data_IF_469372650144
#
_entry.id   IF_469372650144
#
_cell.length_a   1.000
_cell.length_b   1.000
_cell.length_c   1.000
_cell.angle_alpha   90.00
_cell.angle_beta   90.00
_cell.angle_gamma   90.00
#
_symmetry.space_group_name_H-M   'P 1'
#
loop_
_entity.id
_entity.type
_entity.pdbx_description
1 polymer ?
#
# COMPACT_ATOMS: atom_id res chain seq x y z
N UNK A 1 81.49 21.37 -52.91
CA UNK A 1 81.61 20.93 -51.92
C UNK A 1 80.39 20.75 -51.25
N UNK A 2 79.63 20.17 -51.16
CA UNK A 2 79.29 19.01 -50.46
C UNK A 2 79.30 19.51 -49.77
N UNK A 3 78.50 19.89 -49.04
CA UNK A 3 77.40 19.14 -48.31
C UNK A 3 77.27 18.38 -46.72
N UNK A 4 78.05 19.39 -45.65
CA UNK A 4 78.05 19.14 -44.20
C UNK A 4 77.58 19.79 -43.37
N UNK A 5 77.70 21.50 -43.76
CA UNK A 5 76.75 22.02 -42.29
C UNK A 5 75.35 22.16 -42.30
N UNK A 6 74.91 21.96 -43.42
CA UNK A 6 73.12 21.28 -43.42
C UNK A 6 72.65 20.52 -42.64
N UNK A 7 73.29 19.92 -41.88
CA UNK A 7 72.81 18.49 -41.45
C UNK A 7 72.81 18.18 -40.06
N UNK A 8 73.57 19.31 -39.09
CA UNK A 8 73.66 19.17 -37.73
C UNK A 8 72.38 19.98 -37.06
N UNK A 9 71.77 21.33 -37.97
CA UNK A 9 70.45 21.78 -37.70
C UNK A 9 69.43 21.11 -38.00
N UNK A 10 69.27 20.06 -38.75
CA UNK A 10 68.41 19.16 -38.60
C UNK A 10 68.78 17.86 -38.51
N UNK A 11 69.61 17.53 -37.92
CA UNK A 11 69.12 16.09 -36.98
C UNK A 11 68.76 16.80 -35.29
N UNK A 12 69.57 18.00 -34.97
CA UNK A 12 68.87 18.83 -33.85
C UNK A 12 67.49 19.31 -33.65
N UNK A 13 66.68 19.40 -34.95
CA UNK A 13 65.29 19.32 -34.32
C UNK A 13 64.80 18.21 -34.28
N UNK A 14 64.98 17.31 -35.16
CA UNK A 14 64.57 15.63 -35.30
C UNK A 14 64.80 15.50 -33.58
N UNK A 15 65.86 15.39 -33.21
CA UNK A 15 66.05 15.01 -31.99
C UNK A 15 65.78 15.80 -30.64
N UNK A 16 65.30 17.40 -30.83
CA UNK A 16 64.45 17.98 -29.99
C UNK A 16 62.55 17.14 -30.08
N UNK A 17 62.42 17.45 -31.24
CA UNK A 17 60.92 16.40 -31.50
C UNK A 17 60.99 14.90 -30.84
N UNK A 18 61.96 14.15 -31.02
CA UNK A 18 62.03 13.37 -30.20
C UNK A 18 61.56 13.04 -29.11
N UNK A 19 63.06 14.20 -28.17
CA UNK A 19 62.78 14.15 -26.96
C UNK A 19 61.48 14.63 -26.18
N UNK A 20 60.64 15.73 -27.13
CA UNK A 20 59.54 15.93 -26.83
C UNK A 20 58.22 15.27 -26.83
N UNK A 21 58.01 13.96 -27.48
CA UNK A 21 57.65 13.14 -27.94
C UNK A 21 57.63 11.97 -26.90
N UNK A 22 59.30 11.68 -26.46
CA UNK A 22 59.94 11.00 -25.33
C UNK A 22 58.80 11.55 -24.26
N UNK A 23 58.97 12.83 -24.17
CA UNK A 23 58.39 13.07 -22.76
C UNK A 23 56.97 13.14 -22.59
N UNK A 24 56.19 13.33 -23.66
CA UNK A 24 54.60 13.37 -23.86
C UNK A 24 54.22 11.84 -23.97
N UNK A 25 54.98 11.25 -24.06
CA UNK A 25 54.19 9.56 -23.74
C UNK A 25 54.88 9.22 -22.04
N UNK A 26 55.75 9.80 -22.11
CA UNK A 26 56.09 9.49 -20.87
C UNK A 26 55.06 9.83 -19.68
N UNK A 27 54.99 11.19 -19.77
CA UNK A 27 53.18 11.59 -19.32
C UNK A 27 52.05 11.13 -19.34
N UNK A 28 52.01 10.80 -20.62
CA UNK A 28 51.04 10.21 -20.62
C UNK A 28 50.86 8.48 -19.96
N UNK A 29 51.98 8.31 -20.12
CA UNK A 29 52.43 6.73 -19.28
C UNK A 29 52.08 6.89 -17.30
N UNK A 30 52.79 8.01 -17.40
CA UNK A 30 52.73 7.98 -15.81
C UNK A 30 50.90 8.23 -15.52
N UNK A 31 50.34 9.19 -16.39
CA UNK A 31 48.97 8.94 -16.03
C UNK A 31 47.80 8.50 -16.41
N UNK A 32 48.26 7.02 -17.30
CA UNK A 32 47.73 5.72 -17.06
C UNK A 32 47.92 4.80 -15.95
N UNK A 33 49.43 4.74 -15.59
CA UNK A 33 50.01 4.25 -14.27
C UNK A 33 49.18 4.58 -12.91
N UNK A 34 48.98 6.32 -13.28
CA UNK A 34 48.08 6.62 -12.22
C UNK A 34 46.85 5.86 -11.80
N UNK A 35 46.10 6.19 -13.29
CA UNK A 35 44.62 5.51 -13.38
C UNK A 35 44.72 4.36 -12.67
N UNK A 36 45.46 2.92 -13.38
CA UNK A 36 45.27 2.14 -12.98
C UNK A 36 45.97 1.18 -11.63
N UNK A 37 47.18 1.82 -11.34
CA UNK A 37 47.23 1.43 -9.76
C UNK A 37 46.38 1.95 -8.39
N UNK A 38 45.37 2.77 -8.98
CA UNK A 38 44.33 2.92 -8.02
C UNK A 38 44.31 4.16 -6.90
N UNK A 39 44.16 4.94 -6.26
CA UNK A 39 44.22 5.75 -5.12
C UNK A 39 44.23 4.59 -4.09
N UNK A 40 45.19 3.79 -4.00
CA UNK A 40 45.35 3.39 -3.05
C UNK A 40 45.55 3.55 -1.96
N UNK A 41 45.06 4.78 -1.05
CA UNK A 41 44.90 5.71 0.33
C UNK A 41 43.63 5.03 0.71
N UNK A 42 43.11 4.33 0.42
CA UNK A 42 41.88 3.53 1.11
C UNK A 42 42.66 1.94 1.86
N UNK A 43 42.97 2.64 3.13
CA UNK A 43 43.75 1.37 3.84
C UNK A 43 42.58 0.47 4.05
N UNK A 44 42.97 -0.86 4.04
CA UNK A 44 41.47 -1.65 4.17
C UNK A 44 41.12 -1.09 5.37
N UNK A 45 39.78 -0.73 5.13
CA UNK A 45 38.58 -0.50 6.01
C UNK A 45 38.47 -2.17 6.56
N UNK A 46 38.97 -2.37 7.56
CA UNK A 46 39.36 -3.69 8.67
C UNK A 46 38.13 -3.28 9.39
N UNK A 47 36.54 -3.26 9.08
CA UNK A 47 36.08 -3.26 10.12
C UNK A 47 36.05 -4.29 11.26
N UNK A 48 36.21 -3.60 12.77
CA UNK A 48 36.35 -4.80 13.58
C UNK A 48 35.21 -5.35 13.81
N UNK A 49 34.80 -6.72 13.95
CA UNK A 49 33.99 -7.53 13.86
C UNK A 49 33.23 -7.45 15.14
N UNK A 50 33.88 -6.94 15.98
CA UNK A 50 33.58 -7.46 17.87
C UNK A 50 32.73 -5.69 18.24
N UNK A 51 32.05 -5.15 16.91
CA UNK A 51 31.19 -3.62 17.72
C UNK A 51 29.90 -4.63 17.65
N UNK A 52 29.85 -4.62 19.23
CA UNK A 52 28.28 -5.33 19.86
C UNK A 52 27.23 -3.86 19.30
N UNK A 53 26.39 -4.81 18.83
CA UNK A 53 25.70 -3.63 17.67
C UNK A 53 24.81 -3.07 18.63
N UNK A 54 25.53 -2.02 18.97
CA UNK A 54 24.76 -0.83 20.01
C UNK A 54 23.44 -0.36 19.30
N UNK A 55 22.08 -0.18 19.70
CA UNK A 55 20.82 -0.24 19.08
C UNK A 55 21.25 1.22 19.41
N UNK A 56 21.26 2.19 18.02
CA UNK A 56 21.06 3.71 18.45
C UNK A 56 19.97 4.13 18.63
N UNK A 57 19.32 3.89 19.96
CA UNK A 57 17.92 4.86 20.05
C UNK A 57 17.89 5.95 19.65
N UNK A 58 17.10 6.41 18.25
CA UNK A 58 17.18 7.58 17.87
C UNK A 58 15.58 8.23 18.46
N UNK A 59 16.45 9.24 19.25
CA UNK A 59 15.24 9.80 19.81
C UNK A 59 14.28 10.90 18.48
N UNK A 60 13.42 10.75 18.14
CA UNK A 60 12.37 11.15 17.18
C UNK A 60 11.43 12.23 18.01
N UNK A 61 11.41 12.72 19.22
CA UNK A 61 10.55 13.74 19.89
C UNK A 61 11.25 14.93 19.86
N UNK A 62 12.10 15.49 19.44
CA UNK A 62 12.15 16.56 18.75
C UNK A 62 11.40 16.58 17.36
N UNK A 63 11.70 15.98 16.80
CA UNK A 63 11.06 16.37 15.72
C UNK A 63 9.73 15.94 14.68
N UNK A 64 8.99 15.31 16.17
CA UNK A 64 7.44 15.20 16.23
C UNK A 64 7.12 16.34 17.22
N UNK A 65 7.82 17.35 17.71
CA UNK A 65 7.11 18.53 18.51
C UNK A 65 7.17 19.43 17.46
N UNK A 66 7.85 19.55 16.77
CA UNK A 66 7.97 20.44 15.73
C UNK A 66 6.58 20.91 14.11
N UNK A 67 6.03 19.60 14.46
CA UNK A 67 4.74 19.35 13.77
C UNK A 67 4.58 19.78 12.58
N UNK A 68 5.49 19.57 11.53
CA UNK A 68 5.89 19.77 10.29
C UNK A 68 4.41 20.02 9.48
N UNK A 69 3.62 18.88 9.50
CA UNK A 69 2.90 18.73 9.09
C UNK A 69 1.74 18.99 9.52
N UNK A 70 1.35 19.82 10.71
CA UNK A 70 0.35 20.23 11.58
C UNK A 70 -0.14 19.26 12.65
N UNK A 71 -0.95 19.46 13.61
CA UNK A 71 -0.73 18.70 14.92
C UNK A 71 -1.74 17.30 14.95
N UNK A 72 -1.40 16.48 15.27
CA UNK A 72 -2.29 15.41 15.15
C UNK A 72 -3.73 15.64 15.57
N UNK A 73 -4.35 16.72 15.77
CA UNK A 73 -5.82 16.95 16.27
C UNK A 73 -7.02 16.37 15.69
N UNK A 74 -6.74 15.53 14.82
CA UNK A 74 -8.11 14.44 14.46
C UNK A 74 -7.09 13.13 14.74
N UNK A 75 -7.57 12.93 16.47
CA UNK A 75 -7.20 11.56 16.80
C UNK A 75 -8.33 10.25 16.87
N UNK A 76 -7.36 9.37 16.01
CA UNK A 76 -7.34 8.87 14.85
C UNK A 76 -8.14 7.58 15.54
N UNK A 77 -9.57 7.32 15.62
CA UNK A 77 -9.84 6.58 16.20
C UNK A 77 -9.81 5.44 15.56
N UNK A 78 -9.07 4.40 16.48
CA UNK A 78 -7.97 3.26 15.79
C UNK A 78 -8.99 2.42 16.68
N UNK A 79 -10.29 2.35 17.27
CA UNK A 79 -11.09 1.02 17.94
C UNK A 79 -12.32 1.11 16.46
N UNK A 80 -12.63 0.26 16.38
CA UNK A 80 -13.87 -0.32 16.01
C UNK A 80 -15.01 0.10 17.13
N UNK A 81 -16.41 0.83 17.03
CA UNK A 81 -17.33 0.96 17.75
C UNK A 81 -17.71 -0.39 18.57
N UNK A 82 -18.74 -0.82 19.46
CA UNK A 82 -19.24 -1.82 20.08
C UNK A 82 -20.92 -1.76 19.68
N UNK A 83 -21.37 -0.38 19.03
CA UNK A 83 -22.20 0.08 19.41
C UNK A 83 -23.13 -0.93 17.66
N UNK A 84 -24.31 -1.32 18.16
CA UNK A 84 -24.81 -2.30 17.32
C UNK A 84 -25.58 -1.41 16.45
N UNK A 85 -24.86 -0.63 15.28
CA UNK A 85 -25.54 -0.24 14.21
C UNK A 85 -24.47 -0.26 12.83
N UNK A 86 -25.02 -0.52 11.71
CA UNK A 86 -24.58 -0.25 10.82
C UNK A 86 -24.48 0.85 9.46
N UNK A 87 -23.41 1.53 9.07
CA UNK A 87 -23.32 2.36 8.09
C UNK A 87 -23.57 2.18 6.83
N UNK A 88 -24.93 2.98 6.45
CA UNK A 88 -25.82 2.27 4.77
C UNK A 88 -25.15 3.17 3.89
N UNK A 89 -24.86 4.55 4.40
CA UNK A 89 -24.18 5.57 3.65
C UNK A 89 -23.65 6.51 4.30
N UNK A 90 -23.06 7.18 3.37
CA UNK A 90 -22.42 8.94 3.60
C UNK A 90 -22.02 9.43 2.34
N UNK A 91 -23.04 10.52 2.52
CA UNK A 91 -22.75 11.98 1.41
C UNK A 91 -21.44 12.70 2.57
N UNK A 92 -20.61 12.74 2.07
CA UNK A 92 -19.19 13.51 1.94
C UNK A 92 -19.24 15.11 1.61
N UNK A 93 -19.07 16.59 2.33
CA UNK A 93 -19.14 17.60 2.09
C UNK A 93 -17.86 18.44 2.71
N UNK A 94 -17.66 19.70 2.00
CA UNK A 94 -16.42 20.35 2.41
C UNK A 94 -17.28 21.49 1.76
N UNK A 95 -17.98 22.20 3.53
CA UNK A 95 -17.21 22.37 4.67
C UNK A 95 -18.13 21.02 5.18
N UNK A 96 -17.44 20.68 6.72
CA UNK A 96 -17.65 19.01 7.15
C UNK A 96 -19.00 18.64 7.81
N UNK A 97 -19.26 20.11 8.15
CA UNK A 97 -20.87 20.33 8.57
C UNK A 97 -21.95 20.03 7.47
N UNK A 98 -21.47 20.20 6.54
CA UNK A 98 -22.54 19.82 5.41
C UNK A 98 -22.54 18.11 4.92
N UNK A 99 -21.77 17.64 5.36
CA UNK A 99 -21.61 15.98 5.49
C UNK A 99 -23.10 15.15 6.45
N UNK A 100 -23.08 14.35 5.73
CA UNK A 100 -24.19 13.49 6.37
C UNK A 100 -24.39 12.31 6.43
N UNK A 101 -24.36 11.29 7.19
CA UNK A 101 -24.19 9.99 7.39
C UNK A 101 -25.50 9.15 7.05
N UNK A 102 -25.62 8.15 6.79
CA UNK A 102 -27.37 7.20 7.48
C UNK A 102 -26.80 5.77 7.88
N UNK A 103 -27.39 6.17 9.31
CA UNK A 103 -26.50 4.88 10.27
C UNK A 103 -27.96 4.16 10.27
N UNK A 104 -28.38 2.90 10.17
CA UNK A 104 -29.10 1.81 10.76
C UNK A 104 -28.92 1.71 12.24
N UNK A 105 -29.94 1.40 13.11
CA UNK A 105 -29.60 1.01 14.70
C UNK A 105 -30.31 -0.32 14.62
N UNK A 106 -29.89 -1.68 14.55
CA UNK A 106 -30.79 -2.59 14.94
C UNK A 106 -31.25 -2.81 13.32
N UNK A 107 -32.69 -3.04 13.78
CA UNK A 107 -33.62 -3.49 12.51
C UNK A 107 -34.38 -2.00 11.88
N UNK A 108 -33.88 -1.06 12.22
CA UNK A 108 -34.71 0.16 12.16
C UNK A 108 -34.04 0.50 10.68
N UNK A 109 -35.04 1.30 10.00
CA UNK A 109 -34.40 2.05 8.60
C UNK A 109 -33.50 3.30 9.10
N UNK A 110 -32.58 2.91 8.29
CA UNK A 110 -31.39 3.74 8.43
C UNK A 110 -31.67 5.43 8.55
N UNK A 111 -31.71 6.03 9.66
CA UNK A 111 -31.69 7.70 9.45
C UNK A 111 -30.60 8.16 9.34
N UNK A 112 -30.89 9.63 8.97
CA UNK A 112 -29.70 10.89 8.91
C UNK A 112 -29.24 11.09 10.43
N UNK A 113 -27.67 11.58 10.05
CA UNK A 113 -26.88 11.70 11.18
C UNK A 113 -25.84 12.21 10.61
N UNK A 114 -25.59 13.80 11.31
CA UNK A 114 -24.51 15.00 11.20
C UNK A 114 -23.54 15.49 12.04
N UNK A 115 -22.45 15.72 12.02
CA UNK A 115 -21.37 15.81 12.96
C UNK A 115 -22.20 16.74 14.41
N UNK A 116 -22.36 16.10 15.52
CA UNK A 116 -22.47 16.96 16.46
C UNK A 116 -24.08 16.17 16.79
N UNK A 117 -24.32 15.51 16.28
CA UNK A 117 -25.85 14.39 16.23
C UNK A 117 -25.27 12.95 17.63
N UNK A 118 -26.25 12.84 18.36
CA UNK A 118 -25.94 11.69 19.19
C UNK A 118 -26.35 10.31 18.75
N UNK A 119 -25.84 9.20 18.17
CA UNK A 119 -25.99 8.02 17.97
C UNK A 119 -25.72 6.71 19.40
N UNK A 120 -27.54 6.65 19.29
CA UNK A 120 -27.22 5.06 20.31
C UNK A 120 -25.89 5.82 21.90
N UNK A 121 -25.77 6.80 21.93
CA UNK A 121 -25.20 7.13 23.36
C UNK A 121 -23.75 7.64 23.23
N UNK A 122 -23.15 7.55 21.94
CA UNK A 122 -21.64 8.36 21.44
C UNK A 122 -22.18 9.41 20.67
N UNK A 123 -21.64 10.68 20.29
CA UNK A 123 -21.62 11.66 19.53
C UNK A 123 -21.29 11.67 18.23
N UNK A 124 -21.19 12.38 17.39
CA UNK A 124 -20.52 12.03 16.02
C UNK A 124 -19.53 12.75 15.72
N UNK A 125 -18.64 12.62 15.88
CA UNK A 125 -17.45 14.04 15.83
C UNK A 125 -17.06 14.41 14.31
N UNK A 126 -16.88 13.03 13.59
CA UNK A 126 -16.32 13.23 12.44
C UNK A 126 -16.99 12.50 11.44
N UNK A 127 -17.00 13.04 9.96
CA UNK A 127 -17.89 12.03 8.57
C UNK A 127 -16.92 12.16 8.15
N UNK A 128 -16.60 10.36 7.63
CA UNK A 128 -15.25 10.55 6.99
C UNK A 128 -16.29 9.26 5.69
N UNK A 129 -15.10 9.37 4.46
CA UNK A 129 -15.37 8.87 3.01
C UNK A 129 -16.27 7.55 3.50
N UNK A 130 -15.28 6.40 4.05
CA UNK A 130 -14.87 5.65 4.59
C UNK A 130 -15.61 4.72 5.93
N UNK A 131 -15.66 5.29 6.91
CA UNK A 131 -16.04 5.05 7.78
C UNK A 131 -16.59 6.98 9.14
N UNK A 132 -17.53 6.66 9.91
CA UNK A 132 -17.60 7.77 10.97
C UNK A 132 -17.22 7.88 12.35
N UNK A 133 -16.69 8.70 12.65
CA UNK A 133 -15.52 8.77 14.19
C UNK A 133 -17.08 9.13 15.23
N UNK A 134 -16.96 8.58 16.20
CA UNK A 134 -17.90 8.78 17.40
C UNK A 134 -17.06 9.12 18.50
N UNK A 135 -17.52 9.70 19.35
CA UNK A 135 -17.36 9.72 20.59
C UNK A 135 -18.51 8.82 21.82
N UNK A 136 -17.30 8.23 22.33
CA UNK A 136 -18.35 7.79 23.76
C UNK A 136 -17.58 7.76 25.00
N UNK A 137 -18.29 8.94 25.50
CA UNK A 137 -17.83 9.33 27.08
C UNK A 137 -16.32 9.69 27.18
N UNK A 138 -15.57 10.17 25.65
CA UNK A 138 -14.44 10.51 26.02
C UNK A 138 -13.52 9.69 25.14
N UNK A 139 -14.15 8.49 24.91
CA UNK A 139 -13.01 7.29 23.68
C UNK A 139 -13.76 7.51 22.47
N UNK A 140 -12.46 8.01 21.43
CA UNK A 140 -12.80 7.98 20.00
C UNK A 140 -12.91 6.80 19.62
N UNK A 141 -14.26 6.45 18.83
CA UNK A 141 -14.20 5.14 18.15
C UNK A 141 -14.76 5.42 16.73
N UNK A 142 -14.83 4.17 15.70
CA UNK A 142 -14.70 4.25 14.50
C UNK A 142 -16.28 3.18 14.17
N UNK A 143 -17.51 3.83 13.16
CA UNK A 143 -18.31 2.65 12.49
C UNK A 143 -18.04 3.32 11.09
N UNK A 144 -17.11 1.64 10.70
CA UNK A 144 -16.71 1.55 9.41
C UNK A 144 -17.83 1.08 8.54
N UNK A 145 -18.08 1.42 7.35
CA UNK A 145 -19.02 0.20 6.34
C UNK A 145 -18.84 -1.07 7.00
N UNK A 146 -19.67 -2.03 6.73
CA UNK A 146 -19.68 -3.31 6.72
C UNK A 146 -18.87 -3.84 5.92
N UNK A 147 -17.98 -4.84 6.24
CA UNK A 147 -17.33 -5.32 5.02
C UNK A 147 -17.95 -6.55 4.18
N UNK A 148 -18.13 -6.54 2.94
CA UNK A 148 -18.89 -7.10 2.47
C UNK A 148 -17.84 -8.48 2.05
N UNK A 149 -16.52 -8.58 2.53
CA UNK A 149 -15.60 -9.64 2.32
C UNK A 149 -15.50 -10.45 3.58
N UNK A 150 -15.77 -10.23 5.09
CA UNK A 150 -15.49 -10.49 6.12
C UNK A 150 -13.81 -10.88 6.54
N UNK A 151 -13.08 -9.39 6.46
CA UNK A 151 -11.67 -9.66 7.84
C UNK A 151 -11.89 -9.41 8.49
N UNK A 152 -11.93 -10.60 9.72
CA UNK A 152 -11.62 -10.66 10.92
C UNK A 152 -10.48 -9.44 11.24
N UNK A 153 -10.27 -7.87 11.83
CA UNK A 153 -9.51 -7.55 12.36
C UNK A 153 -8.57 -8.30 12.99
N UNK A 154 -7.21 -8.58 12.39
CA UNK A 154 -6.09 -8.59 13.01
C UNK A 154 -6.32 -8.04 14.27
N UNK A 155 -6.33 -8.73 15.59
CA UNK A 155 -5.89 -8.42 16.93
C UNK A 155 -4.66 -7.87 16.93
N UNK A 156 -3.90 -6.62 17.40
CA UNK A 156 -2.72 -6.40 17.17
C UNK A 156 -2.03 -6.50 18.96
N UNK A 157 -1.60 -7.81 18.91
CA UNK A 157 -0.83 -8.17 20.39
C UNK A 157 -1.25 -9.19 20.74
N UNK A 158 -0.47 -10.19 20.37
CA UNK A 158 0.18 -11.34 20.98
C UNK A 158 1.29 -12.17 20.22
N UNK A 159 2.72 -11.70 20.40
CA UNK A 159 3.88 -12.43 19.48
C UNK A 159 4.10 -12.79 21.14
N UNK A 160 4.40 -14.52 20.89
CA UNK A 160 5.13 -15.04 21.71
C UNK A 160 6.29 -14.60 21.61
N UNK A 161 6.88 -13.95 23.04
CA UNK A 161 8.35 -13.93 23.24
C UNK A 161 9.44 -15.00 22.86
N UNK A 162 10.34 -15.14 21.86
CA UNK A 162 11.36 -15.83 21.32
C UNK A 162 12.18 -16.41 22.53
N UNK A 163 12.38 -17.89 23.14
CA UNK A 163 12.88 -17.98 23.98
C UNK A 163 14.80 -18.35 23.08
N UNK A 164 15.86 -18.04 23.89
CA UNK A 164 17.00 -17.99 22.96
C UNK A 164 17.50 -19.30 22.68
N UNK A 165 17.68 -20.19 21.87
CA UNK A 165 18.61 -21.34 21.55
C UNK A 165 18.52 -21.48 20.26
N UNK A 166 17.42 -21.70 19.34
CA UNK A 166 16.92 -22.86 18.77
C UNK A 166 18.18 -22.15 17.09
N UNK A 167 18.64 -22.84 16.19
CA UNK A 167 18.83 -22.54 14.74
C UNK A 167 18.13 -22.10 14.10
N UNK A 168 18.42 -20.83 13.59
CA UNK A 168 16.97 -20.29 12.04
C UNK A 168 16.96 -21.46 11.47
N UNK A 169 16.30 -22.35 10.98
CA UNK A 169 15.48 -22.89 10.30
C UNK A 169 14.23 -21.70 9.55
N UNK A 170 15.05 -21.09 8.43
CA UNK A 170 14.11 -20.61 7.63
C UNK A 170 12.33 -20.84 7.57
N UNK A 171 11.31 -19.98 8.03
CA UNK A 171 10.05 -19.74 8.18
C UNK A 171 9.69 -20.26 7.05
N UNK A 172 9.54 -21.68 6.61
CA UNK A 172 8.50 -21.65 4.98
C UNK A 172 7.71 -20.83 5.18
N UNK A 173 7.05 -19.96 4.02
CA UNK A 173 6.24 -18.67 4.47
C UNK A 173 4.79 -19.05 4.73
N UNK A 174 4.49 -18.48 5.77
CA UNK A 174 3.04 -18.87 6.25
C UNK A 174 2.05 -18.60 5.86
N UNK A 175 1.03 -19.23 5.25
CA UNK A 175 0.63 -20.01 3.88
C UNK A 175 -0.41 -19.17 4.16
N UNK A 176 -0.51 -18.11 3.39
CA UNK A 176 -1.31 -16.87 3.11
C UNK A 176 -2.70 -17.79 3.87
N UNK A 177 -4.03 -17.20 4.89
CA UNK A 177 -5.17 -17.81 4.65
C UNK A 177 -5.88 -17.87 3.27
N UNK A 178 -6.63 -19.20 2.78
CA UNK A 178 -6.88 -19.35 1.65
C UNK A 178 -7.56 -18.31 1.27
N UNK A 179 -7.65 -17.69 -0.32
CA UNK A 179 -8.81 -17.14 -0.61
C UNK A 179 -10.39 -17.01 -0.59
N UNK A 180 -10.88 -16.14 0.25
CA UNK A 180 -12.16 -16.26 0.55
C UNK A 180 -12.86 -16.59 -1.15
N UNK A 181 -13.05 -18.56 0.10
CA UNK A 181 -13.47 -19.32 -1.27
C UNK A 181 -14.72 -18.89 -2.08
N UNK A 182 -15.37 -19.10 -3.36
CA UNK A 182 -16.54 -18.23 -4.06
C UNK A 182 -17.38 -18.07 -3.59
N UNK A 183 -17.91 -19.63 -3.20
CA UNK A 183 -19.31 -20.03 -2.08
C UNK A 183 -19.28 -19.29 -0.70
N UNK A 184 -18.17 -18.56 -0.13
CA UNK A 184 -18.55 -17.58 0.74
C UNK A 184 -18.84 -16.60 0.82
N UNK A 185 -17.93 -16.12 -0.41
CA UNK A 185 -18.43 -14.86 -0.83
C UNK A 185 -19.92 -14.61 -1.32
N UNK A 186 -20.15 -15.47 -2.34
CA UNK A 186 -21.59 -15.72 -2.94
C UNK A 186 -22.38 -15.67 -1.62
N UNK A 187 -22.81 -16.66 -0.83
CA UNK A 187 -23.18 -16.59 0.44
C UNK A 187 -23.85 -15.44 1.28
N UNK A 188 -22.58 -14.32 1.38
CA UNK A 188 -22.83 -13.33 2.12
C UNK A 188 -22.88 -12.44 1.48
N UNK A 189 -22.63 -12.26 0.38
CA UNK A 189 -23.60 -11.32 -0.78
C UNK A 189 -25.37 -11.77 -0.77
N UNK A 190 -25.88 -13.17 -0.23
CA UNK A 190 -26.93 -13.38 -0.36
C UNK A 190 -27.47 -14.25 -2.02
N UNK A 191 -26.06 -14.08 -2.93
CA UNK A 191 -26.46 -14.33 -4.17
C UNK A 191 -26.82 -15.66 -5.01
N UNK A 192 -27.35 -15.59 -5.59
CA UNK A 192 -28.58 -16.83 -6.51
C UNK A 192 -28.25 -17.00 -7.47
N UNK A 193 -27.90 -18.70 -8.03
CA UNK A 193 -27.61 -18.47 -8.98
C UNK A 193 -28.91 -18.01 -10.35
N UNK A 194 -28.78 -17.65 -11.24
CA UNK A 194 -29.54 -17.27 -12.75
C UNK A 194 -29.15 -17.26 -13.71
N UNK A 195 -29.42 -17.32 -15.31
CA UNK A 195 -29.48 -17.31 -16.08
C UNK A 195 -28.39 -16.20 -16.53
N UNK A 196 -27.33 -16.68 -17.03
CA UNK A 196 -26.05 -15.50 -17.03
C UNK A 196 -25.39 -15.18 -16.16
N UNK A 197 -25.42 -15.54 -14.75
CA UNK A 197 -24.56 -15.15 -13.51
C UNK A 197 -25.40 -15.28 -12.47
N UNK A 198 -25.05 -14.46 -11.46
CA UNK A 198 -25.98 -14.58 -9.89
C UNK A 198 -26.61 -13.53 -9.89
N UNK A 199 -27.58 -13.18 -8.86
CA UNK A 199 -28.31 -11.91 -8.79
C UNK A 199 -28.11 -11.69 -7.14
N UNK A 200 -27.65 -10.62 -7.19
CA UNK A 200 -27.50 -10.12 -5.82
C UNK A 200 -28.55 -9.97 -4.78
N UNK A 201 -27.85 -10.25 -3.79
CA UNK A 201 -30.20 -10.32 -2.84
C UNK A 201 -29.34 -8.90 -1.35
N UNK A 202 -30.44 -9.51 -0.67
CA UNK A 202 -30.69 -8.62 0.72
C UNK A 202 -28.82 -7.42 0.99
N UNK A 203 -27.85 -8.16 0.75
CA UNK A 203 -26.52 -7.96 1.06
C UNK A 203 -25.47 -7.68 0.02
N UNK A 204 -26.13 -6.36 -1.06
CA UNK A 204 -25.70 -5.64 -1.96
C UNK A 204 -24.83 -4.57 -1.32
N UNK A 205 -23.16 -4.94 -2.08
CA UNK A 205 -22.31 -4.12 -1.59
C UNK A 205 -22.41 -2.28 -2.41
N UNK A 206 -21.81 -1.58 -1.47
CA UNK A 206 -22.23 -0.17 -1.68
C UNK A 206 -21.76 -0.05 -3.49
N UNK A 207 -22.81 0.74 -4.24
CA UNK A 207 -22.41 0.70 -5.71
C UNK A 207 -23.76 -0.56 -6.13
N UNK A 208 -23.94 -1.76 -5.71
CA UNK A 208 -24.60 -2.30 -6.01
C UNK A 208 -26.43 -2.06 -5.84
N UNK A 209 -27.30 -2.64 -6.34
CA UNK A 209 -28.45 -2.67 -5.85
C UNK A 209 -29.60 -4.92 -5.44
N UNK A 210 -30.02 -4.96 -4.69
CA UNK A 210 -30.54 -6.16 -4.98
C UNK A 210 -31.21 -6.31 -6.04
N UNK A 211 -31.19 -7.06 -6.63
CA UNK A 211 -31.75 -7.69 -8.12
C UNK A 211 -30.78 -7.45 -9.02
N UNK A 212 -29.60 -6.56 -9.00
CA UNK A 212 -28.55 -6.77 -10.36
C UNK A 212 -27.95 -8.39 -10.68
N UNK A 213 -28.35 -8.49 -12.15
CA UNK A 213 -27.43 -10.28 -12.07
C UNK A 213 -25.94 -9.32 -12.45
N UNK A 214 -24.96 -9.98 -11.66
CA UNK A 214 -23.18 -9.66 -11.84
C UNK A 214 -23.29 -11.14 -13.56
N UNK A 215 -22.68 -10.64 -14.33
CA UNK A 215 -22.47 -11.44 -15.58
C UNK A 215 -20.88 -11.52 -15.72
N UNK A 216 -19.81 -10.56 -14.94
CA UNK A 216 -18.93 -10.74 -15.17
C UNK A 216 -17.97 -10.08 -13.78
N UNK A 217 -16.61 -10.49 -13.59
CA UNK A 217 -15.81 -9.75 -12.32
C UNK A 217 -14.26 -9.58 -13.48
N UNK A 218 -13.85 -8.55 -13.19
CA UNK A 218 -12.63 -8.31 -13.96
C UNK A 218 -12.57 -9.06 -15.03
N UNK A 219 -13.63 -8.88 -15.54
CA UNK A 219 -13.71 -9.39 -17.47
C UNK A 219 -13.74 -10.90 -17.35
N UNK A 220 -13.58 -11.84 -16.10
CA UNK A 220 -14.31 -13.16 -16.64
C UNK A 220 -15.62 -13.61 -15.80
N UNK A 221 -16.55 -14.06 -17.06
CA UNK A 221 -17.66 -14.11 -16.69
C UNK A 221 -17.63 -15.12 -15.73
N UNK A 222 -19.24 -14.81 -15.15
CA UNK A 222 -19.88 -15.58 -13.80
C UNK A 222 -20.58 -17.01 -14.27
N UNK A 223 -20.44 -17.32 -15.73
CA UNK A 223 -20.94 -18.61 -15.69
C UNK A 223 -20.10 -20.04 -15.55
N UNK A 224 -19.04 -19.44 -15.34
CA UNK A 224 -17.88 -21.06 -15.00
C UNK A 224 -17.48 -20.91 -13.99
N UNK A 225 -17.65 -22.03 -13.12
CA UNK A 225 -17.22 -22.02 -11.79
C UNK A 225 -15.84 -21.55 -11.45
N UNK A 226 -15.21 -21.89 -12.43
CA UNK A 226 -13.80 -21.99 -12.17
C UNK A 226 -13.69 -20.52 -12.14
N UNK A 227 -13.83 -19.84 -13.28
CA UNK A 227 -13.51 -18.71 -13.55
C UNK A 227 -13.87 -17.61 -12.44
N UNK A 228 -15.07 -18.22 -11.62
CA UNK A 228 -15.26 -17.11 -10.57
C UNK A 228 -14.64 -17.60 -9.47
N UNK A 229 -13.69 -18.73 -9.21
CA UNK A 229 -13.00 -18.86 -7.98
C UNK A 229 -12.25 -17.65 -8.57
N UNK A 230 -11.54 -18.33 -9.41
CA UNK A 230 -10.23 -17.33 -9.90
C UNK A 230 -10.77 -15.58 -10.14
N UNK A 231 -11.74 -14.99 -10.62
CA UNK A 231 -12.36 -13.97 -10.55
C UNK A 231 -12.13 -12.92 -9.01
N UNK A 232 -12.26 -14.08 -7.78
CA UNK A 232 -13.02 -13.75 -6.41
C UNK A 232 -11.66 -13.63 -6.32
N UNK A 233 -10.61 -14.14 -6.21
CA UNK A 233 -9.24 -14.38 -5.29
C UNK A 233 -8.27 -13.20 -5.92
N UNK A 234 -8.15 -13.16 -7.55
CA UNK A 234 -7.65 -11.93 -7.79
C UNK A 234 -8.49 -10.04 -7.36
N UNK A 235 -9.78 -10.48 -7.43
CA UNK A 235 -10.21 -9.54 -6.88
C UNK A 235 -10.23 -9.13 -5.33
N UNK A 236 -9.90 -10.08 -4.82
CA UNK A 236 -9.37 -10.42 -3.08
C UNK A 236 -7.84 -9.83 -3.07
N UNK A 237 -6.75 -10.09 -4.19
CA UNK A 237 -5.79 -9.83 -4.06
C UNK A 237 -5.40 -8.16 -4.65
N UNK A 238 -6.16 -7.94 -5.47
CA UNK A 238 -6.35 -6.14 -6.11
C UNK A 238 -6.75 -5.44 -4.79
N UNK A 239 -7.61 -5.82 -4.16
CA UNK A 239 -8.45 -4.98 -3.43
C UNK A 239 -9.18 -4.30 -4.01
N UNK A 240 -10.45 -4.51 -4.92
CA UNK A 240 -11.29 -3.72 -5.61
C UNK A 240 -11.77 -4.70 -6.84
N UNK A 241 -12.76 -4.55 -7.33
CA UNK A 241 -13.44 -5.56 -8.37
C UNK A 241 -14.22 -4.61 -9.29
N UNK A 242 -13.61 -4.88 -10.31
CA UNK A 242 -14.33 -4.34 -11.56
C UNK A 242 -15.72 -5.73 -11.69
N UNK A 243 -17.17 -4.94 -12.08
CA UNK A 243 -18.08 -6.25 -12.13
C UNK A 243 -18.90 -5.26 -13.03
N UNK A 244 -19.58 -6.18 -14.18
CA UNK A 244 -20.43 -5.95 -14.96
C UNK A 244 -21.55 -6.29 -14.52
N UNK A 245 -22.65 -5.99 -13.91
CA UNK A 245 -24.13 -6.21 -13.78
C UNK A 245 -25.13 -6.27 -14.61
N UNK A 246 -26.00 -6.88 -14.91
CA UNK A 246 -26.95 -6.51 -15.76
C UNK A 246 -28.34 -6.09 -14.50
N UNK A 247 -28.73 -4.36 -15.10
CA UNK A 247 -29.64 -3.76 -14.13
C UNK A 247 -30.65 -3.22 -15.06
N UNK A 248 -31.96 -3.74 -14.72
CA UNK A 248 -33.29 -3.41 -15.83
C UNK A 248 -33.15 -3.72 -17.30
N UNK A 249 -32.21 -4.90 -17.98
CA UNK A 249 -31.87 -5.41 -18.68
C UNK A 249 -30.59 -5.02 -19.26
N UNK A 250 -30.42 -3.37 -18.66
CA UNK A 250 -28.97 -2.88 -19.34
C UNK A 250 -27.65 -3.41 -18.58
N UNK A 251 -26.49 -3.83 -19.63
CA UNK A 251 -24.98 -3.64 -18.72
C UNK A 251 -24.64 -2.35 -18.25
N UNK A 252 -24.23 -2.62 -16.75
CA UNK A 252 -23.80 -1.55 -16.15
C UNK A 252 -22.44 -2.11 -15.90
N UNK A 253 -21.41 -1.02 -15.74
CA UNK A 253 -20.15 -1.28 -14.92
C UNK A 253 -19.54 -0.50 -13.73
N UNK A 254 -19.48 -1.53 -12.30
CA UNK A 254 -19.64 -0.96 -11.29
C UNK A 254 -17.80 -1.23 -10.80
N UNK A 255 -17.52 -0.30 -9.91
CA UNK A 255 -16.04 -0.62 -9.48
C UNK A 255 -16.26 -0.90 -8.06
N UNK A 256 -16.41 -1.68 -7.26
CA UNK A 256 -16.41 -1.89 -5.36
C UNK A 256 -15.02 -1.98 -5.00
N UNK A 257 -14.57 -1.25 -3.82
CA UNK A 257 -13.57 -2.05 -3.12
C UNK A 257 -13.46 -3.24 -2.33
N UNK A 258 -12.78 -3.99 -2.58
CA UNK A 258 -12.64 -5.44 -1.75
C UNK A 258 -11.42 -5.33 -0.80
N UNK A 259 -11.99 -5.47 0.41
CA UNK A 259 -10.83 -5.08 1.98
C UNK A 259 -11.30 -6.19 2.62
#
# INVERSE_FOLDING_TARGET
MIVVERFRFRERWIDWLAAAAIVSVAFALASLVWRIAGHADTGAITVPSDARARAVTVDSGPAVAWAPFGSPTAADATSPTGIQAILKGVVFARPAELSISFVSIGNEPAKPYKVGDALAGAQVTEIRRDRIILNNGGRLEYLAFPDPFGQATPTPGAAPAPAPGQPMAQPAPAAAPPPPSAQAVLSRLNATPVAGGYAIGANAPPGMRSGDVVQSVNGASMTDQSAVNAAIASAAASGQAQVTILRDGKPITVSIPIR
#
